data_IF_115554910879
#
_entry.id   IF_115554910879
#
_cell.length_a   1.000
_cell.length_b   1.000
_cell.length_c   1.000
_cell.angle_alpha   90.00
_cell.angle_beta   90.00
_cell.angle_gamma   90.00
#
_symmetry.space_group_name_H-M   'P 1'
#
loop_
_entity.id
_entity.type
_entity.pdbx_description
1 polymer ?
#
# COMPACT_ATOMS: atom_id res chain seq x y z
N UNK A 1 0.67 -14.65 -3.82
CA UNK A 1 0.76 -12.93 -3.74
C UNK A 1 1.41 -12.55 -4.26
N UNK A 2 0.25 -11.12 -4.91
CA UNK A 2 0.85 -10.41 -6.21
C UNK A 2 2.06 -9.45 -5.57
N UNK A 3 2.46 -9.44 -6.28
CA UNK A 3 4.10 -8.30 -6.16
C UNK A 3 3.24 -7.16 -6.96
N UNK A 4 3.08 -6.64 -6.48
CA UNK A 4 2.75 -5.36 -6.93
C UNK A 4 3.93 -4.26 -7.82
N UNK A 5 5.01 -4.22 -7.30
CA UNK A 5 5.89 -3.68 -7.56
C UNK A 5 7.07 -3.90 -7.03
N UNK A 6 8.43 -4.15 -7.84
CA UNK A 6 10.05 -3.82 -7.35
C UNK A 6 10.45 -2.77 -8.17
N UNK A 7 10.53 -1.45 -7.13
CA UNK A 7 11.71 -0.44 -7.35
C UNK A 7 12.86 -0.04 -6.30
N UNK A 8 14.09 0.60 -6.92
CA UNK A 8 14.70 0.78 -6.32
C UNK A 8 15.45 -0.19 -5.19
N UNK A 9 15.38 -1.45 -5.55
CA UNK A 9 15.74 -2.78 -4.34
C UNK A 9 14.82 -3.19 -3.69
N UNK A 10 13.34 -2.11 -3.39
CA UNK A 10 12.21 -2.24 -2.37
C UNK A 10 10.91 -3.04 -2.97
N UNK A 11 11.17 -3.78 -2.20
CA UNK A 11 9.78 -4.84 -2.84
C UNK A 11 8.46 -4.36 -2.36
N UNK A 12 7.14 -3.74 -3.19
CA UNK A 12 6.15 -3.29 -2.79
C UNK A 12 5.07 -4.46 -2.93
N UNK A 13 4.07 -4.70 -1.85
CA UNK A 13 3.16 -6.02 -1.59
C UNK A 13 1.70 -5.25 -1.16
N UNK A 14 0.75 -5.08 -1.63
CA UNK A 14 -0.57 -4.92 -0.88
C UNK A 14 -1.03 -6.01 -0.68
N UNK A 15 -1.43 -6.54 0.99
CA UNK A 15 -2.29 -7.12 1.48
C UNK A 15 -3.35 -6.90 1.19
N UNK A 16 -4.13 -7.41 0.15
CA UNK A 16 -5.52 -7.32 -0.36
C UNK A 16 -6.54 -8.48 0.80
N UNK A 17 -6.14 -9.31 1.21
CA UNK A 17 -6.92 -10.67 1.78
C UNK A 17 -7.45 -10.58 3.00
N UNK A 18 -6.91 -8.89 3.45
CA UNK A 18 -7.40 -8.51 4.99
C UNK A 18 -8.23 -7.31 4.62
N UNK A 19 -9.06 -7.07 3.49
CA UNK A 19 -9.69 -6.07 3.18
C UNK A 19 -10.96 -5.92 3.95
N UNK A 20 -11.57 -7.51 4.42
CA UNK A 20 -12.75 -7.56 5.23
C UNK A 20 -12.40 -6.78 6.47
N UNK A 21 -11.10 -6.89 7.37
CA UNK A 21 -11.36 -5.98 8.82
C UNK A 21 -10.51 -5.44 8.84
N UNK A 22 -9.32 -4.86 8.30
CA UNK A 22 -8.22 -3.78 7.93
C UNK A 22 -8.47 -2.91 6.77
N UNK A 23 -8.05 -1.39 7.03
CA UNK A 23 -8.53 -0.76 5.52
C UNK A 23 -7.00 -0.92 4.68
N UNK A 24 -6.85 -0.47 3.41
CA UNK A 24 -6.38 -0.54 2.26
C UNK A 24 -5.24 0.08 3.20
N UNK A 25 -3.82 -1.00 2.66
CA UNK A 25 -2.25 -0.74 3.00
C UNK A 25 -1.34 -1.75 2.27
N UNK A 26 -0.30 -0.97 2.09
CA UNK A 26 0.60 -1.15 1.21
C UNK A 26 2.26 -1.43 2.39
N UNK A 27 2.84 -2.63 1.93
CA UNK A 27 4.24 -2.85 2.79
C UNK A 27 5.12 -2.58 1.64
N UNK A 28 6.10 -2.41 2.14
CA UNK A 28 7.69 -2.10 1.51
C UNK A 28 8.59 -2.68 2.19
N UNK A 29 9.24 -3.83 1.66
CA UNK A 29 10.61 -4.05 2.32
C UNK A 29 11.67 -3.83 1.31
N UNK A 30 12.93 -3.88 2.09
CA UNK A 30 14.41 -3.78 1.10
C UNK A 30 14.79 -5.03 1.11
N UNK A 31 14.73 -6.08 0.75
CA UNK A 31 14.82 -7.63 1.13
C UNK A 31 14.85 -8.16 2.31
N UNK A 32 13.86 -7.76 3.37
CA UNK A 32 13.82 -8.10 4.65
C UNK A 32 14.93 -7.63 5.50
N UNK A 33 16.08 -6.66 5.13
CA UNK A 33 16.95 -5.65 6.16
C UNK A 33 15.49 -4.37 6.47
N UNK A 34 14.95 -3.59 5.68
CA UNK A 34 14.23 -2.44 6.06
C UNK A 34 12.61 -2.87 5.91
N UNK A 35 11.45 -2.97 6.69
CA UNK A 35 10.67 -2.77 6.46
C UNK A 35 9.58 -1.07 7.01
N UNK A 36 8.52 -1.31 5.48
CA UNK A 36 7.59 0.11 6.05
C UNK A 36 6.35 -0.45 5.85
N UNK A 37 5.29 0.45 6.29
CA UNK A 37 4.13 -0.02 6.45
C UNK A 37 3.10 1.38 5.80
N UNK A 38 2.29 1.25 5.08
CA UNK A 38 1.80 2.67 4.74
C UNK A 38 -0.06 2.41 4.71
N UNK A 39 -0.73 3.44 5.23
CA UNK A 39 -2.14 3.20 5.08
C UNK A 39 -2.20 3.92 3.76
N UNK A 40 -3.41 3.49 3.03
CA UNK A 40 -3.35 4.23 1.77
C UNK A 40 -5.26 4.72 1.44
N UNK A 41 -5.31 6.40 1.45
CA UNK A 41 -6.56 6.44 1.74
C UNK A 41 -7.13 6.55 0.48
N UNK A 42 -7.99 6.61 -0.12
CA UNK A 42 -9.17 6.43 -0.90
C UNK A 42 -8.71 8.33 -1.52
N UNK A 43 -8.67 9.01 -0.51
CA UNK A 43 -8.33 10.58 -1.14
C UNK A 43 -6.80 10.95 -1.60
N UNK A 44 -5.88 10.07 -1.91
CA UNK A 44 -4.61 10.12 -1.85
C UNK A 44 -3.50 10.48 -1.31
N UNK A 45 -3.86 9.99 0.44
CA UNK A 45 -3.51 10.36 1.17
C UNK A 45 -2.76 9.24 1.35
N UNK A 46 -1.51 9.01 2.20
CA UNK A 46 -1.10 8.31 2.28
C UNK A 46 -0.07 8.42 4.11
N UNK A 47 -0.71 7.15 5.14
CA UNK A 47 -0.07 7.57 6.72
C UNK A 47 1.10 6.77 6.42
N UNK A 48 2.36 6.90 7.04
CA UNK A 48 2.92 5.71 7.80
C UNK A 48 2.22 5.31 8.42
N UNK A 49 2.49 3.87 8.93
CA UNK A 49 1.55 2.99 9.77
C UNK A 49 2.76 2.61 10.52
N UNK A 50 4.57 2.28 10.03
CA UNK A 50 5.13 1.08 10.88
C UNK A 50 6.06 1.71 9.73
N UNK A 51 7.70 1.73 10.76
CA UNK A 51 9.01 2.24 9.95
C UNK A 51 9.33 1.19 10.67
N UNK A 52 10.30 0.90 9.91
CA UNK A 52 12.00 0.37 10.17
C UNK A 52 13.17 0.38 9.36
N UNK A 53 13.64 1.23 9.71
CA UNK A 53 15.16 1.63 8.68
C UNK A 53 15.03 2.62 7.70
N UNK A 54 13.84 2.84 7.11
CA UNK A 54 13.84 4.06 6.01
C UNK A 54 13.82 5.51 6.72
N UNK A 55 14.72 5.95 5.79
CA UNK A 55 15.08 7.55 6.13
C UNK A 55 14.13 8.44 5.06
N UNK A 56 13.41 9.85 5.74
CA UNK A 56 12.14 10.28 5.47
C UNK A 56 13.05 10.35 4.16
N UNK A 57 13.63 11.08 3.23
CA UNK A 57 14.11 10.63 1.90
C UNK A 57 13.27 9.35 1.16
N UNK A 58 14.00 8.23 2.15
CA UNK A 58 13.15 7.35 1.04
C UNK A 58 11.94 6.42 1.28
N UNK A 59 11.40 7.28 2.45
CA UNK A 59 10.05 7.23 2.30
C UNK A 59 8.88 8.48 1.58
N UNK A 60 9.67 9.85 1.13
CA UNK A 60 8.99 10.27 0.53
C UNK A 60 9.41 9.68 -1.30
N UNK A 61 9.96 9.19 -1.72
CA UNK A 61 10.43 8.11 -2.74
C UNK A 61 8.99 7.19 -3.06
N UNK A 62 8.88 6.48 -1.83
CA UNK A 62 8.03 5.32 -1.69
C UNK A 62 6.50 5.92 -1.79
N UNK A 63 6.45 7.44 -0.84
CA UNK A 63 5.28 7.98 -1.23
C UNK A 63 4.57 8.11 -2.72
N UNK A 64 5.65 8.59 -3.24
CA UNK A 64 5.32 9.26 -5.34
C UNK A 64 5.14 7.97 -5.73
N UNK A 65 6.21 6.87 -5.23
CA UNK A 65 6.15 5.71 -6.50
C UNK A 65 4.68 5.09 -5.70
N UNK A 66 4.19 4.89 -4.84
CA UNK A 66 2.82 4.40 -4.68
C UNK A 66 1.81 5.50 -5.23
N UNK A 67 2.00 7.04 -4.98
CA UNK A 67 1.01 8.07 -5.71
C UNK A 67 0.93 7.33 -7.27
N UNK A 68 2.02 7.16 -7.55
CA UNK A 68 2.20 7.20 -9.12
C UNK A 68 1.42 6.06 -9.76
N UNK A 69 1.31 4.89 -8.77
CA UNK A 69 0.85 3.45 -9.19
C UNK A 69 -0.26 3.37 -8.68
N UNK A 70 -1.10 4.34 -7.71
CA UNK A 70 -2.28 4.74 -7.07
C UNK A 70 -3.73 4.19 -7.86
N UNK A 71 -3.37 4.62 -8.75
CA UNK A 71 -4.57 4.51 -9.64
C UNK A 71 -5.12 3.00 -10.34
N UNK A 72 -3.21 2.07 -10.77
CA UNK A 72 -3.44 0.58 -10.94
C UNK A 72 -4.08 0.02 -9.53
N UNK A 73 -3.53 0.39 -8.69
CA UNK A 73 -3.57 -0.44 -6.81
C UNK A 73 -5.03 -0.29 -7.09
N UNK A 74 -5.63 1.17 -6.85
CA UNK A 74 -7.25 1.32 -6.58
C UNK A 74 -7.92 0.00 -7.43
N UNK A 75 -7.86 0.59 -9.45
CA UNK A 75 -8.24 0.04 -10.02
C UNK A 75 -8.41 -1.73 -9.53
N UNK A 76 -7.30 -2.20 -9.68
CA UNK A 76 -7.45 -3.92 -9.08
C UNK A 76 -7.83 -4.09 -7.64
N UNK A 77 -7.75 -2.87 -6.82
CA UNK A 77 -8.58 -3.15 -5.44
C UNK A 77 -10.30 -2.99 -6.13
N UNK A 78 -10.74 -2.53 -7.13
CA UNK A 78 -12.04 -2.19 -6.80
C UNK A 78 -12.34 -3.40 -7.89
N UNK A 79 -11.69 -4.10 -9.09
CA UNK A 79 -11.58 -5.14 -9.44
C UNK A 79 -11.81 -6.58 -8.60
N UNK A 80 -10.99 -6.46 -7.49
CA UNK A 80 -11.17 -7.63 -6.51
C UNK A 80 -12.42 -7.49 -5.83
N UNK A 81 -12.37 -6.34 -5.16
CA UNK A 81 -13.92 -6.30 -4.39
C UNK A 81 -15.12 -6.63 -5.54
N UNK A 82 -15.12 -6.14 -6.52
CA UNK A 82 -16.29 -6.61 -7.08
C UNK A 82 -16.61 -8.07 -7.36
N UNK A 83 -15.26 -8.94 -8.28
CA UNK A 83 -14.94 -10.03 -7.74
C UNK A 83 -15.40 -10.80 -6.93
N UNK A 84 -15.53 -10.70 -5.56
CA UNK A 84 -15.38 -11.54 -4.46
C UNK A 84 -16.73 -10.51 -3.83
N UNK A 85 -17.58 -9.80 -4.09
CA UNK A 85 -18.24 -8.89 -3.41
C UNK A 85 -17.92 -8.39 -2.62
N UNK A 86 -17.41 -7.98 -2.13
CA UNK A 86 -16.77 -7.27 -0.82
C UNK A 86 -16.65 -6.11 -0.85
N UNK A 87 -17.33 -5.56 -0.12
CA UNK A 87 -17.15 -3.55 0.29
C UNK A 87 -15.97 -3.29 0.61
N UNK A 88 -15.71 -2.22 -0.36
CA UNK A 88 -14.29 -1.89 0.11
C UNK A 88 -13.98 -1.22 1.04
N UNK A 89 -13.37 -1.36 1.91
CA UNK A 89 -13.00 -0.94 2.85
C UNK A 89 -11.97 0.35 3.22
N UNK A 90 -12.00 1.33 3.36
CA UNK A 90 -10.64 2.32 3.33
C UNK A 90 -11.00 3.15 4.90
N UNK A 91 -9.80 3.32 5.19
CA UNK A 91 -9.27 4.30 6.22
C UNK A 91 -9.79 5.81 6.17
N UNK A 92 -10.82 6.18 6.57
CA UNK A 92 -11.07 7.11 6.62
C UNK A 92 -10.13 8.27 8.04
N UNK A 93 -9.71 9.23 6.87
CA UNK A 93 -8.55 10.17 7.98
C UNK A 93 -10.06 10.95 9.08
N UNK A 94 -10.15 10.28 10.52
CA UNK A 94 -10.80 11.12 11.52
C UNK A 94 -10.20 12.07 12.23
#
# INVERSE_FOLDING_TARGET
MPKFLEMYGWRFFAVMFDLLNEPFHIHVTDKGKKECKYWVIPDGHMQLAYNRGFSTADRNKIERAIKENLPTILNQYKTYCDENNIKPTYKTLR
#
